data_IF_754541098235
#
_entry.id   IF_754541098235
#
_cell.length_a   1.000
_cell.length_b   1.000
_cell.length_c   1.000
_cell.angle_alpha   90.00
_cell.angle_beta   90.00
_cell.angle_gamma   90.00
#
_symmetry.space_group_name_H-M   'P 1'
#
loop_
_entity.id
_entity.type
_entity.pdbx_description
1 polymer ?
#
# COMPACT_ATOMS: atom_id res chain seq x y z
N UNK A 1 -12.61 9.48 -4.01
CA UNK A 1 -11.06 10.58 -4.58
C UNK A 1 -10.34 11.24 -3.66
N UNK A 2 -10.64 12.29 -3.33
CA UNK A 2 -10.52 13.60 -2.86
C UNK A 2 -9.67 13.27 -1.30
N UNK A 3 -10.90 12.48 -0.47
CA UNK A 3 -10.56 12.09 0.76
C UNK A 3 -9.25 10.62 1.43
N UNK A 4 -9.43 9.79 0.13
CA UNK A 4 -8.85 8.71 -0.12
C UNK A 4 -7.29 9.14 -0.26
N UNK A 5 -6.89 9.89 -1.42
CA UNK A 5 -5.15 10.63 -1.39
C UNK A 5 -5.35 11.38 -0.26
N UNK A 6 -5.81 12.47 0.66
CA UNK A 6 -5.76 12.39 2.00
C UNK A 6 -4.74 11.45 2.63
N UNK A 7 -5.57 10.71 2.79
CA UNK A 7 -5.07 9.12 3.81
C UNK A 7 -4.01 8.54 3.38
N UNK A 8 -4.30 8.45 2.14
CA UNK A 8 -2.88 7.94 1.56
C UNK A 8 -1.49 9.15 1.58
N UNK A 9 -1.83 10.12 1.39
CA UNK A 9 -0.50 11.21 1.43
C UNK A 9 -0.12 11.31 3.11
N UNK A 10 -0.74 11.48 4.03
CA UNK A 10 -0.56 11.42 5.46
C UNK A 10 0.29 9.75 5.96
N UNK A 11 -0.73 8.70 5.38
CA UNK A 11 0.37 7.55 5.50
C UNK A 11 1.55 7.30 5.18
N UNK A 12 1.50 7.99 3.72
CA UNK A 12 3.15 7.61 2.76
C UNK A 12 4.11 8.79 3.62
N UNK A 13 3.78 9.96 3.60
CA UNK A 13 4.62 10.79 5.08
C UNK A 13 5.63 10.53 6.05
N UNK A 14 3.87 9.80 6.78
CA UNK A 14 4.48 8.84 7.81
C UNK A 14 5.63 7.81 7.72
N UNK A 15 5.61 6.92 6.89
CA UNK A 15 6.16 5.94 7.01
C UNK A 15 6.79 6.43 6.20
N UNK A 16 7.26 7.31 5.07
CA UNK A 16 8.41 8.07 4.51
C UNK A 16 9.71 8.53 5.45
N UNK A 17 9.38 9.27 6.66
CA UNK A 17 10.02 10.41 7.48
C UNK A 17 10.30 8.93 8.42
N UNK A 18 10.48 8.12 8.96
CA UNK A 18 10.66 7.30 9.99
C UNK A 18 11.27 5.51 9.41
N UNK A 19 11.25 5.89 8.10
CA UNK A 19 12.07 4.56 7.38
C UNK A 19 13.04 4.78 7.08
N UNK A 20 14.34 3.79 7.65
CA UNK A 20 15.17 3.22 6.32
C UNK A 20 15.31 2.68 4.57
N UNK A 21 13.66 2.45 4.46
CA UNK A 21 13.62 1.86 3.22
C UNK A 21 14.71 2.26 1.98
N UNK A 22 15.27 1.01 1.76
CA UNK A 22 16.29 1.20 0.59
C UNK A 22 15.39 1.76 -1.12
N UNK A 23 14.14 1.35 -1.03
CA UNK A 23 13.27 1.53 -2.33
C UNK A 23 12.40 1.93 -1.70
N UNK A 24 12.23 3.68 -2.05
CA UNK A 24 10.90 4.63 -2.27
C UNK A 24 9.45 3.57 -2.25
N UNK A 25 9.46 2.83 -3.25
CA UNK A 25 8.66 2.02 -3.91
C UNK A 25 8.08 1.00 -2.64
N UNK A 26 8.92 1.09 -2.01
CA UNK A 26 8.64 -0.29 -0.62
C UNK A 26 7.34 0.61 0.22
N UNK A 27 8.16 1.75 0.96
CA UNK A 27 7.27 3.05 1.22
C UNK A 27 5.65 3.25 0.48
N UNK A 28 5.85 3.15 -1.06
CA UNK A 28 4.34 3.37 -1.35
C UNK A 28 3.07 2.17 -1.59
N UNK A 29 3.65 0.69 -1.74
CA UNK A 29 3.35 0.07 -1.65
C UNK A 29 3.28 -0.60 -0.02
N UNK A 30 3.58 -0.43 1.11
CA UNK A 30 3.24 -0.56 2.38
C UNK A 30 2.07 0.99 2.51
N UNK A 31 2.41 1.80 2.21
CA UNK A 31 1.22 3.22 2.36
C UNK A 31 -0.38 2.69 1.65
N UNK A 32 -0.50 2.02 0.80
CA UNK A 32 -1.56 1.50 -0.20
C UNK A 32 -1.84 0.23 0.47
N UNK A 33 -1.57 -0.41 1.11
CA UNK A 33 -1.44 -1.31 2.09
C UNK A 33 -2.47 -1.04 3.43
N UNK A 34 -1.86 0.12 3.73
CA UNK A 34 -2.23 0.53 5.39
C UNK A 34 -3.42 1.47 5.53
N UNK A 35 -3.65 2.16 3.83
CA UNK A 35 -4.53 3.11 3.56
C UNK A 35 -5.33 2.27 3.32
N UNK A 36 -5.59 1.00 1.99
CA UNK A 36 -6.98 0.22 2.11
C UNK A 36 -7.44 -0.51 3.36
N UNK A 37 -6.30 -1.18 4.35
CA UNK A 37 -7.01 -1.70 5.71
C UNK A 37 -7.58 -0.54 6.29
N UNK A 38 -7.32 0.32 6.89
CA UNK A 38 -7.86 1.66 7.59
C UNK A 38 -9.39 2.17 6.88
N UNK A 39 -9.54 2.00 5.69
CA UNK A 39 -10.75 2.09 4.89
C UNK A 39 -11.71 1.50 4.87
N UNK A 40 -11.23 0.18 4.61
CA UNK A 40 -12.19 -1.24 4.92
C UNK A 40 -12.52 -2.25 5.74
N UNK A 41 -11.32 -1.74 6.71
CA UNK A 41 -11.16 -2.74 8.17
C UNK A 41 -11.32 -3.92 8.36
N UNK A 42 -10.66 -4.42 6.93
CA UNK A 42 -10.78 -5.80 6.51
C UNK A 42 -9.61 -6.37 6.22
N UNK A 43 -8.78 -7.46 6.49
CA UNK A 43 -7.59 -7.80 6.10
C UNK A 43 -7.60 -8.86 4.92
N UNK A 44 -8.47 -9.38 4.30
CA UNK A 44 -8.47 -9.92 3.45
C UNK A 44 -7.93 -8.90 1.76
N UNK A 45 -7.05 -9.20 1.39
CA UNK A 45 -6.45 -8.29 -0.01
C UNK A 45 -6.89 -8.62 -0.82
N UNK A 46 -7.60 -9.24 -1.28
CA UNK A 46 -8.56 -8.97 -2.50
C UNK A 46 -9.99 -7.95 -2.51
N UNK A 47 -10.27 -7.36 -1.16
CA UNK A 47 -11.22 -6.29 -1.01
C UNK A 47 -10.72 -4.87 -1.04
N UNK A 48 -9.06 -4.86 -1.13
CA UNK A 48 -8.33 -3.57 -0.89
C UNK A 48 -8.03 -2.94 -2.00
N UNK A 49 -7.91 -3.51 -3.44
CA UNK A 49 -8.42 -2.51 -4.97
C UNK A 49 -9.17 -1.17 -5.11
N UNK A 50 -10.38 -1.35 -4.62
CA UNK A 50 -11.24 -0.02 -4.25
C UNK A 50 -10.31 1.07 -3.97
N UNK A 51 -9.63 0.66 -2.72
CA UNK A 51 -9.35 1.62 -1.81
C UNK A 51 -7.63 2.01 -2.13
N UNK A 52 -7.37 1.85 -2.94
CA UNK A 52 -6.11 1.97 -3.69
C UNK A 52 -5.76 2.96 -5.26
N UNK A 53 -5.46 3.78 -5.05
CA UNK A 53 -5.01 4.73 -6.33
C UNK A 53 -3.41 4.15 -7.17
N UNK A 54 -4.21 3.24 -8.01
CA UNK A 54 -3.04 2.73 -9.11
C UNK A 54 -3.53 2.67 -10.62
N UNK A 55 -2.28 2.58 -11.48
CA UNK A 55 -2.84 2.65 -12.67
C UNK A 55 -3.04 1.18 -13.01
N UNK A 56 -3.14 -0.07 -12.40
CA UNK A 56 -3.19 -1.63 -12.55
C UNK A 56 -5.11 -1.61 -12.94
N UNK A 57 -5.13 -2.28 -14.05
CA UNK A 57 -6.54 -2.07 -14.63
C UNK A 57 -6.91 -3.87 -13.88
N UNK A 58 -6.42 -4.87 -14.02
CA UNK A 58 -6.33 -6.00 -13.44
C UNK A 58 -6.46 -6.50 -11.69
N UNK A 59 -7.30 -6.70 -11.29
CA UNK A 59 -7.31 -7.39 -9.91
C UNK A 59 -6.11 -8.31 -9.48
N UNK A 60 -5.35 -8.95 -10.51
CA UNK A 60 -4.37 -10.20 -10.09
C UNK A 60 -3.18 -8.96 -10.25
N UNK A 61 -3.02 -7.24 -10.91
CA UNK A 61 -1.95 -6.90 -10.26
C UNK A 61 -1.49 -6.60 -8.97
N UNK A 62 -2.59 -6.66 -8.54
CA UNK A 62 -2.93 -6.13 -6.70
C UNK A 62 -2.60 -7.45 -6.29
N UNK A 63 -2.84 -8.02 -6.14
CA UNK A 63 -2.57 -9.83 -5.15
C UNK A 63 -1.03 -9.92 -5.80
N UNK A 64 -0.46 -9.92 -6.65
CA UNK A 64 1.11 -9.94 -6.63
C UNK A 64 2.02 -8.78 -6.24
N UNK A 65 1.24 -7.68 -6.53
CA UNK A 65 1.70 -6.06 -5.75
C UNK A 65 2.36 -6.81 -4.17
N UNK A 66 0.68 -7.26 -3.56
CA UNK A 66 0.83 -7.42 -2.08
C UNK A 66 1.89 -8.63 -1.83
N UNK A 67 1.19 -9.77 -2.56
CA UNK A 67 2.27 -11.19 -2.44
C UNK A 67 4.33 -10.42 -2.49
N UNK A 68 4.29 -9.93 -3.52
CA UNK A 68 5.60 -9.61 -3.84
C UNK A 68 6.37 -8.34 -2.64
N UNK A 69 5.33 -7.90 -1.81
CA UNK A 69 5.77 -7.01 -1.12
C UNK A 69 5.96 -7.71 0.40
N UNK A 70 4.80 -8.70 0.42
CA UNK A 70 5.47 -9.31 1.67
C UNK A 70 6.48 -10.42 1.67
N UNK A 71 6.55 -10.99 0.82
CA UNK A 71 7.61 -11.79 0.36
C UNK A 71 8.79 -11.12 0.38
N UNK A 72 9.37 -9.77 0.06
CA UNK A 72 10.13 -9.91 -0.21
C UNK A 72 11.01 -9.45 1.01
N UNK A 73 12.30 -10.23 1.37
CA UNK A 73 13.09 -10.41 2.44
C UNK A 73 13.72 -9.20 2.84
N UNK A 74 14.14 -8.27 1.16
CA UNK A 74 14.88 -6.55 1.97
C UNK A 74 14.14 -6.03 2.41
N UNK A 75 12.62 -5.94 2.72
CA UNK A 75 11.49 -4.88 3.26
C UNK A 75 11.55 -5.88 4.60
N UNK A 76 12.82 -5.03 5.66
CA UNK A 76 12.94 -5.43 7.02
C UNK A 76 11.50 -4.19 7.45
N UNK A 77 10.69 -4.53 8.39
CA UNK A 77 9.46 -4.10 8.79
C UNK A 77 9.66 -3.58 10.16
#
# INVERSE_FOLDING_TARGET
>A
MRTQTRLYDQVYRYLTHGSEFVDKRHCQVLSWMVTALLSCLNLNQSRWEPYVESRAEQAQSYQRRWHRFLCNGRVQV
#
